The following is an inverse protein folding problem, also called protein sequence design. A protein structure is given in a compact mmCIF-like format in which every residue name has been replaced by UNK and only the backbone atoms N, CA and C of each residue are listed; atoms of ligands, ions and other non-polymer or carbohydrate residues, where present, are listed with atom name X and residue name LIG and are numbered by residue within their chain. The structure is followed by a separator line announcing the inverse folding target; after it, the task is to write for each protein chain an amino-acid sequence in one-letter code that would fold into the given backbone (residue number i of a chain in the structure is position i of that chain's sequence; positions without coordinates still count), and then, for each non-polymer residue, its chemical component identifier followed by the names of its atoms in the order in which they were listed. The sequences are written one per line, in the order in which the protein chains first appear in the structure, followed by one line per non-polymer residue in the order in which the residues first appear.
data_IF_343807394868
#
_entry.id   IF_343807394868
#
_cell.length_a   1.000
_cell.length_b   1.000
_cell.length_c   1.000
_cell.angle_alpha   90.00
_cell.angle_beta   90.00
_cell.angle_gamma   90.00
#
_symmetry.space_group_name_H-M   'P 1'
#
loop_
_entity.id
_entity.type
_entity.pdbx_description
1 polymer ?
#
# COMPACT_ATOMS: atom_id res chain seq x y z
N UNK A 1 -1.50 33.28 12.31
CA UNK A 1 -0.05 32.92 12.96
C UNK A 1 -0.47 32.70 14.53
N UNK A 2 -0.18 33.68 14.80
CA UNK A 2 -0.74 33.65 16.53
C UNK A 2 -1.99 32.77 16.86
N UNK A 3 -2.72 32.87 16.08
CA UNK A 3 -4.13 31.95 16.75
C UNK A 3 -3.91 30.36 16.50
N UNK A 4 -2.57 29.89 15.35
CA UNK A 4 -2.45 28.66 15.10
C UNK A 4 -1.40 28.32 16.24
N UNK A 5 -0.73 28.81 16.47
CA UNK A 5 0.39 28.63 17.28
C UNK A 5 0.13 28.41 18.91
N UNK A 6 -1.03 29.47 19.35
CA UNK A 6 -2.09 29.08 20.31
C UNK A 6 -3.19 28.02 20.37
N UNK A 7 -3.16 27.43 19.59
CA UNK A 7 -4.11 26.20 19.41
C UNK A 7 -3.15 24.78 19.29
N UNK A 8 -1.97 25.16 18.86
CA UNK A 8 -1.23 24.14 19.07
C UNK A 8 -0.20 24.20 20.66
N UNK A 9 -0.25 25.00 21.38
CA UNK A 9 0.38 25.44 23.02
C UNK A 9 -1.20 24.61 23.60
N UNK A 10 -2.79 24.88 23.39
CA UNK A 10 -3.63 24.28 23.91
C UNK A 10 -3.82 22.92 23.70
N UNK A 11 -3.30 22.19 22.54
CA UNK A 11 -2.95 20.89 22.06
C UNK A 11 -1.83 19.99 23.03
N UNK A 12 -0.71 21.10 22.82
CA UNK A 12 -0.11 20.08 24.16
C UNK A 12 0.00 19.86 25.18
N UNK A 13 -0.97 20.80 25.69
CA UNK A 13 -1.24 21.00 27.46
C UNK A 13 -2.35 19.93 27.62
N UNK A 14 -3.18 19.66 26.80
CA UNK A 14 -4.17 18.30 26.59
C UNK A 14 -3.41 17.53 26.60
N UNK A 15 -2.63 17.15 25.49
CA UNK A 15 -1.85 15.82 24.99
C UNK A 15 -0.80 15.08 26.27
N UNK A 16 -0.83 15.62 27.32
CA UNK A 16 0.25 15.70 28.34
C UNK A 16 -1.03 14.64 29.28
N UNK A 17 -1.76 14.96 29.32
CA UNK A 17 -3.02 14.02 30.42
C UNK A 17 -3.38 12.71 30.13
N UNK A 18 -2.80 11.49 29.06
CA UNK A 18 -3.14 10.63 28.76
C UNK A 18 -2.27 9.95 27.22
N UNK A 19 -0.94 10.14 27.66
CA UNK A 19 0.13 8.97 27.18
C UNK A 19 -0.04 7.60 27.51
N UNK A 20 -1.43 7.17 26.99
CA UNK A 20 -1.49 5.16 27.00
C UNK A 20 -1.07 4.54 25.98
N UNK A 21 -0.57 3.60 25.47
CA UNK A 21 -0.02 2.96 24.67
C UNK A 21 -1.40 2.26 24.16
N UNK A 22 -1.68 2.19 23.34
CA UNK A 22 -3.07 0.99 22.21
C UNK A 22 -2.86 0.15 23.20
N UNK A 23 -4.39 -0.29 23.73
CA UNK A 23 -4.81 -1.76 24.05
C UNK A 23 -4.06 -2.99 23.12
N UNK A 24 -3.65 -3.52 23.44
CA UNK A 24 -3.13 -4.97 23.06
C UNK A 24 -4.14 -5.73 23.40
N UNK A 25 -4.94 -6.91 23.11
CA UNK A 25 -5.54 -7.90 24.05
C UNK A 25 -5.09 -9.06 24.37
N UNK A 26 -4.89 -9.28 25.70
CA UNK A 26 -4.66 -10.04 26.12
C UNK A 26 -4.67 -11.12 25.27
N UNK A 27 -3.72 -12.87 25.16
CA UNK A 27 -4.06 -14.14 24.47
C UNK A 27 -5.63 -14.45 25.21
N UNK A 28 -6.54 -14.91 24.67
CA UNK A 28 -7.62 -15.90 25.34
C UNK A 28 -7.10 -16.83 26.02
N UNK A 29 -7.28 -17.73 26.90
CA UNK A 29 -6.67 -18.70 28.00
C UNK A 29 -6.86 -19.86 26.71
N UNK A 30 -7.57 -20.00 25.69
CA UNK A 30 -8.01 -21.00 24.71
C UNK A 30 -6.51 -21.01 23.84
N UNK A 31 -5.70 -19.86 23.25
CA UNK A 31 -4.73 -19.10 22.63
C UNK A 31 -3.00 -20.01 22.90
N UNK A 32 -3.30 -20.29 23.95
CA UNK A 32 -2.24 -20.92 25.32
C UNK A 32 -1.58 -21.90 25.10
N UNK A 33 -2.74 -23.15 24.81
CA UNK A 33 -2.76 -23.99 24.27
C UNK A 33 -2.36 -24.14 22.56
N UNK A 34 -1.29 -24.14 21.92
CA UNK A 34 -1.28 -24.67 20.26
C UNK A 34 -2.61 -24.77 20.41
N UNK A 35 -3.52 -23.31 19.26
CA UNK A 35 -4.59 -23.96 18.81
C UNK A 35 -4.09 -24.22 17.12
N UNK A 36 -4.07 -25.46 17.02
CA UNK A 36 -4.08 -25.84 15.54
C UNK A 36 -4.42 -25.54 14.75
N UNK A 37 -4.01 -24.45 13.93
CA UNK A 37 -4.54 -23.85 12.85
C UNK A 37 -5.98 -25.38 12.14
N UNK A 38 -7.04 -25.04 12.72
CA UNK A 38 -7.90 -26.34 12.42
C UNK A 38 -8.94 -25.56 11.92
N UNK A 39 -9.17 -24.37 11.42
CA UNK A 39 -9.43 -23.72 10.63
C UNK A 39 -8.67 -24.01 9.09
N UNK A 40 -8.15 -24.57 8.56
CA UNK A 40 -7.68 -25.01 7.43
C UNK A 40 -7.59 -23.90 6.39
N UNK A 41 -6.77 -22.38 6.68
CA UNK A 41 -6.46 -21.78 5.26
C UNK A 41 -5.44 -22.75 4.20
N UNK A 42 -5.86 -23.64 3.55
CA UNK A 42 -5.46 -24.36 2.67
C UNK A 42 -5.44 -23.58 1.22
N UNK A 43 -3.77 -23.16 1.12
CA UNK A 43 -4.29 -22.52 0.05
C UNK A 43 -4.52 -23.04 -1.13
N UNK A 44 -5.14 -22.53 -1.80
CA UNK A 44 -5.84 -23.13 -3.17
C UNK A 44 -5.17 -23.78 -4.09
N UNK A 45 -5.31 -24.68 -4.77
CA UNK A 45 -5.11 -25.52 -5.42
C UNK A 45 -4.33 -24.30 -6.57
N UNK A 46 -2.72 -24.56 -7.44
CA UNK A 46 -2.63 -24.05 -8.12
C UNK A 46 -3.36 -24.25 -9.50
N UNK A 47 -4.12 -23.10 -10.06
CA UNK A 47 -4.24 -22.80 -11.47
C UNK A 47 -3.47 -22.88 -12.65
N UNK A 48 -3.49 -23.00 -13.90
CA UNK A 48 -2.89 -23.07 -15.11
C UNK A 48 -2.84 -21.60 -15.31
N UNK A 49 -1.96 -20.97 -15.53
CA UNK A 49 -1.82 -19.62 -15.87
C UNK A 49 -2.02 -20.01 -17.44
N UNK A 50 -2.94 -18.96 -18.27
CA UNK A 50 -2.05 -19.11 -19.75
C UNK A 50 -1.22 -17.58 -20.04
N UNK A 51 -0.27 -18.41 -20.98
CA UNK A 51 0.92 -17.38 -21.18
C UNK A 51 1.10 -17.24 -22.23
N UNK A 52 0.12 -16.90 -22.87
CA UNK A 52 -0.19 -16.56 -24.22
C UNK A 52 -0.83 -15.43 -24.67
N UNK A 53 -0.65 -14.17 -23.51
CA UNK A 53 -1.35 -12.92 -23.96
C UNK A 53 -1.07 -12.04 -24.73
N UNK A 54 -1.63 -11.19 -25.35
CA UNK A 54 -1.06 -10.18 -26.10
C UNK A 54 -0.31 -9.03 -25.58
N UNK A 55 -0.42 -8.78 -24.33
CA UNK A 55 0.38 -7.73 -23.53
C UNK A 55 0.96 -8.58 -22.47
N UNK A 56 1.73 -7.91 -22.31
CA UNK A 56 2.44 -8.50 -20.27
C UNK A 56 1.54 -7.28 -19.39
N UNK A 57 1.24 -5.97 -19.81
CA UNK A 57 0.91 -5.23 -18.93
C UNK A 57 0.06 -4.10 -19.73
N UNK A 58 -1.20 -4.21 -19.25
CA UNK A 58 -2.05 -3.29 -18.88
C UNK A 58 -2.31 -2.31 -17.98
N UNK A 59 -2.03 -0.62 -18.31
CA UNK A 59 -2.36 0.31 -17.89
C UNK A 59 -3.34 1.44 -17.62
N UNK A 60 -4.31 0.79 -17.00
CA UNK A 60 -5.49 1.49 -16.53
C UNK A 60 -5.40 3.00 -15.92
N UNK A 61 -6.18 3.91 -16.30
CA UNK A 61 -5.83 5.59 -15.71
C UNK A 61 -4.81 6.14 -16.43
N UNK A 62 -4.32 5.62 -17.49
CA UNK A 62 -2.92 6.24 -17.95
C UNK A 62 -2.82 7.66 -18.34
N UNK A 63 -3.71 8.07 -18.74
CA UNK A 63 -4.32 9.70 -18.67
C UNK A 63 -3.82 10.30 -17.60
N UNK A 64 -4.07 9.78 -16.31
CA UNK A 64 -3.73 10.67 -15.11
C UNK A 64 -2.31 11.07 -14.26
N UNK A 65 -2.49 11.72 -13.54
CA UNK A 65 -0.51 12.38 -13.50
C UNK A 65 0.47 11.14 -13.03
N UNK A 66 0.00 9.37 -12.20
CA UNK A 66 0.58 8.66 -11.87
C UNK A 66 0.73 7.71 -13.50
N UNK A 67 -0.51 7.91 -13.93
CA UNK A 67 -0.55 7.05 -14.81
C UNK A 67 0.85 7.46 -16.01
N UNK A 68 0.80 8.66 -16.49
CA UNK A 68 1.57 8.88 -17.59
C UNK A 68 2.81 8.87 -16.98
N UNK A 69 3.22 9.02 -15.32
CA UNK A 69 4.68 8.21 -14.99
C UNK A 69 5.04 6.72 -15.55
N UNK A 70 4.01 6.25 -15.12
CA UNK A 70 4.15 4.57 -15.14
C UNK A 70 4.30 4.83 -16.77
N UNK A 71 3.98 5.35 -17.07
CA UNK A 71 3.87 5.03 -19.08
C UNK A 71 5.20 5.05 -19.66
N UNK A 72 5.52 6.50 -19.12
CA UNK A 72 6.79 7.28 -19.39
C UNK A 72 8.11 6.35 -19.14
N UNK A 73 7.76 5.67 -17.70
CA UNK A 73 8.60 4.90 -17.40
C UNK A 73 9.04 3.38 -17.82
N UNK A 74 7.99 2.48 -18.03
CA UNK A 74 8.20 2.06 -19.13
C UNK A 74 8.74 1.97 -20.43
N UNK A 75 7.99 3.05 -20.94
CA UNK A 75 8.86 3.31 -22.46
C UNK A 75 10.19 3.67 -22.45
N UNK A 76 10.63 4.39 -21.58
CA UNK A 76 12.36 4.47 -21.02
C UNK A 76 13.04 3.12 -20.85
N UNK A 77 12.71 2.30 -19.92
CA UNK A 77 13.54 1.14 -19.28
C UNK A 77 12.97 -0.02 -19.46
N UNK A 78 11.61 -0.51 -20.01
CA UNK A 78 11.06 -1.84 -20.73
C UNK A 78 10.69 -1.52 -21.99
N UNK A 79 11.26 -0.95 -23.07
CA UNK A 79 10.90 -1.48 -24.27
C UNK A 79 10.30 -2.28 -25.08
N UNK A 80 11.34 -4.02 -24.48
CA UNK A 80 10.98 -4.75 -24.94
C UNK A 80 9.55 -5.68 -24.10
N UNK A 81 8.86 -4.37 -23.24
CA UNK A 81 7.58 -5.54 -22.73
C UNK A 81 6.75 -4.86 -23.80
N UNK A 82 5.84 -5.90 -24.14
CA UNK A 82 4.08 -5.39 -24.42
C UNK A 82 3.27 -4.93 -23.50
N UNK A 83 3.20 -3.60 -23.82
CA UNK A 83 2.71 -2.65 -23.09
C UNK A 83 1.18 -2.13 -23.92
N UNK A 84 0.48 -1.85 -23.26
CA UNK A 84 -0.77 -0.79 -23.48
C UNK A 84 -1.31 0.36 -22.72
N UNK A 85 -1.68 1.49 -22.79
CA UNK A 85 -2.36 2.22 -21.87
C UNK A 85 -3.45 1.90 -22.16
N UNK A 86 -4.45 2.04 -21.43
CA UNK A 86 -5.97 2.64 -21.27
C UNK A 86 -6.76 3.55 -20.33
N UNK A 87 -7.80 3.57 -20.40
CA UNK A 87 -8.66 5.12 -20.01
C UNK A 87 -9.69 5.27 -20.53
N UNK A 88 -10.69 5.83 -19.67
CA UNK A 88 -12.22 6.55 -20.66
C UNK A 88 -12.21 7.61 -21.92
N UNK A 89 -11.07 8.38 -22.14
CA UNK A 89 -11.03 9.54 -22.91
C UNK A 89 -9.97 8.82 -23.91
N UNK A 90 -10.44 8.50 -24.90
CA UNK A 90 -9.51 8.32 -26.01
C UNK A 90 -9.31 9.58 -26.68
N UNK A 91 -9.58 10.82 -26.80
CA UNK A 91 -8.58 12.13 -26.39
C UNK A 91 -7.52 12.20 -25.91
N UNK A 92 -7.65 11.91 -24.86
CA UNK A 92 -6.15 11.99 -23.74
C UNK A 92 -5.51 10.92 -24.00
N UNK A 93 -5.83 9.89 -24.38
CA UNK A 93 -4.83 8.89 -24.78
C UNK A 93 -3.94 9.53 -25.71
N UNK A 94 -4.67 9.52 -26.82
CA UNK A 94 -4.14 10.12 -28.26
C UNK A 94 -2.87 10.74 -28.04
N UNK A 95 -3.28 12.29 -27.26
CA UNK A 95 -2.47 12.99 -26.70
C UNK A 95 -1.68 13.04 -25.56
N UNK A 96 -1.93 11.86 -24.64
CA UNK A 96 -0.17 10.97 -24.44
C UNK A 96 0.78 10.39 -25.20
N UNK A 97 0.09 9.63 -26.28
CA UNK A 97 0.71 8.94 -27.18
C UNK A 97 1.56 9.80 -27.50
N UNK A 98 1.21 11.12 -28.02
CA UNK A 98 1.68 12.36 -28.93
C UNK A 98 2.64 13.27 -28.43
N UNK A 99 2.42 13.29 -27.13
CA UNK A 99 3.01 14.29 -26.21
C UNK A 99 4.35 13.89 -25.28
N UNK A 100 4.26 12.62 -25.02
CA UNK A 100 5.41 11.65 -24.41
C UNK A 100 5.78 10.47 -25.74
N UNK A 101 5.49 10.45 -27.15
CA UNK A 101 6.22 9.62 -27.61
C UNK A 101 5.90 8.33 -27.72
N UNK A 102 4.81 8.15 -26.97
CA UNK A 102 4.68 6.65 -26.26
C UNK A 102 4.56 5.37 -27.93
N UNK A 103 5.69 4.50 -27.63
CA UNK A 103 5.09 3.43 -28.69
C UNK A 103 3.69 2.75 -28.83
N UNK A 104 3.02 2.32 -27.61
CA UNK A 104 2.31 1.51 -27.04
C UNK A 104 1.21 1.76 -27.77
N UNK A 105 -0.20 0.79 -27.99
CA UNK A 105 -1.32 1.11 -28.09
C UNK A 105 -1.93 1.53 -27.05
N UNK A 106 -3.36 1.69 -27.33
CA UNK A 106 -3.94 2.28 -26.40
C UNK A 106 -5.67 1.70 -26.67
N UNK A 107 -6.44 1.39 -24.98
CA UNK A 107 -7.83 1.14 -25.22
C UNK A 107 -8.72 2.56 -24.13
N UNK A 108 -9.93 2.85 -25.11
CA UNK A 108 -10.31 3.50 -24.86
C UNK A 108 -11.65 3.25 -23.94
N UNK A 109 -11.71 2.41 -22.63
CA UNK A 109 -12.66 1.59 -22.13
C UNK A 109 -12.99 2.49 -20.91
N UNK A 110 -14.19 2.79 -20.70
CA UNK A 110 -14.74 3.61 -19.34
C UNK A 110 -14.87 2.55 -18.34
N UNK A 111 -14.89 2.92 -16.94
CA UNK A 111 -15.25 2.39 -15.72
C UNK A 111 -16.25 1.48 -15.77
N UNK A 112 -17.42 1.80 -16.68
CA UNK A 112 -18.39 1.43 -16.67
C UNK A 112 -19.31 0.30 -18.20
N UNK A 113 -17.89 0.19 -18.63
CA UNK A 113 -18.29 -0.24 -20.04
C UNK A 113 -17.64 -2.18 -20.06
N UNK A 114 -18.90 -2.76 -19.51
CA UNK A 114 -18.51 -4.14 -19.22
C UNK A 114 -17.61 -5.24 -20.25
N UNK A 115 -18.45 -4.68 -21.64
CA UNK A 115 -17.63 -5.43 -22.70
C UNK A 115 -16.34 -4.62 -22.93
N UNK A 116 -16.17 -3.59 -22.97
CA UNK A 116 -14.75 -3.13 -23.13
C UNK A 116 -13.74 -3.82 -22.36
N UNK A 117 -14.02 -3.55 -20.70
CA UNK A 117 -12.92 -4.12 -19.17
C UNK A 117 -12.93 -5.80 -19.47
N UNK A 118 -13.93 -6.02 -20.08
CA UNK A 118 -13.29 -7.93 -20.29
C UNK A 118 -12.41 -8.23 -21.39
N UNK A 119 -12.94 -7.42 -22.41
CA UNK A 119 -11.92 -7.78 -23.77
C UNK A 119 -10.77 -6.98 -23.33
N UNK A 120 -10.64 -6.07 -22.97
CA UNK A 120 -9.38 -5.40 -22.14
C UNK A 120 -8.41 -5.97 -21.31
N UNK A 121 -9.19 -6.68 -20.35
CA UNK A 121 -8.75 -7.78 -19.46
C UNK A 121 -8.13 -8.82 -19.94
N UNK A 122 -9.18 -9.51 -20.83
CA UNK A 122 -8.54 -11.06 -20.73
C UNK A 122 -7.23 -11.01 -22.00
N UNK A 123 -6.74 -9.81 -22.48
CA UNK A 123 -5.66 -9.34 -23.68
C UNK A 123 -4.41 -9.16 -22.80
N UNK A 124 -4.07 -8.96 -21.58
CA UNK A 124 -3.03 -8.94 -20.95
C UNK A 124 -3.02 -9.86 -19.54
N UNK A 125 -1.88 -10.21 -18.73
CA UNK A 125 -0.83 -10.79 -18.07
C UNK A 125 -1.21 -10.68 -16.93
N UNK A 126 -0.91 -9.10 -17.32
CA UNK A 126 -1.49 -7.86 -15.76
C UNK A 126 -1.91 -6.67 -16.16
N UNK A 127 -3.23 -6.20 -15.68
CA UNK A 127 -3.57 -4.83 -15.07
C UNK A 127 -3.55 -4.09 -14.07
N UNK A 128 -2.59 -3.43 -14.07
CA UNK A 128 -2.18 -2.06 -13.33
C UNK A 128 -3.46 -0.99 -13.26
N UNK A 129 -4.21 -0.58 -12.19
CA UNK A 129 -4.74 0.86 -12.25
C UNK A 129 -4.91 1.28 -11.64
N UNK A 130 -4.61 2.68 -11.80
CA UNK A 130 -4.36 3.65 -11.67
C UNK A 130 -5.61 5.30 -11.54
N UNK A 131 -6.57 4.48 -11.56
CA UNK A 131 -7.76 5.25 -11.62
C UNK A 131 -8.83 5.56 -10.21
N UNK A 132 -7.91 6.75 -9.88
CA UNK A 132 -8.95 6.86 -8.83
C UNK A 132 -9.87 7.88 -8.29
N UNK A 133 -11.36 8.33 -7.72
CA UNK A 133 -11.04 7.27 -6.27
C UNK A 133 -11.53 5.59 -6.48
N UNK A 134 -11.30 4.69 -6.15
CA UNK A 134 -11.47 3.59 -6.20
C UNK A 134 -12.85 3.21 -5.92
N UNK A 135 -13.18 3.66 -4.53
CA UNK A 135 -14.94 3.39 -4.66
C UNK A 135 -15.77 3.18 -5.77
N UNK A 136 -15.08 4.43 -6.26
CA UNK A 136 -16.08 5.14 -7.56
C UNK A 136 -15.98 4.47 -9.08
N UNK A 137 -14.70 4.19 -9.20
CA UNK A 137 -14.40 3.53 -10.51
C UNK A 137 -13.29 2.25 -10.37
N UNK A 138 -13.06 1.92 -9.49
CA UNK A 138 -12.46 0.26 -9.11
C UNK A 138 -12.67 -0.62 -9.38
N UNK A 139 -14.17 -0.79 -8.93
CA UNK A 139 -14.92 -2.48 -8.35
C UNK A 139 -14.61 -3.16 -10.11
N UNK A 140 -15.28 -2.22 -11.12
CA UNK A 140 -15.93 -3.29 -11.96
C UNK A 140 -14.25 -3.55 -12.99
N UNK A 141 -13.23 -2.92 -12.60
CA UNK A 141 -12.11 -2.56 -13.15
C UNK A 141 -11.16 -4.10 -12.74
N UNK A 142 -11.65 -3.97 -11.17
CA UNK A 142 -10.70 -5.21 -10.18
C UNK A 142 -11.51 -6.29 -10.79
N UNK A 143 -12.85 -6.20 -10.89
CA UNK A 143 -13.72 -7.78 -11.19
C UNK A 143 -13.39 -8.59 -12.64
N UNK A 144 -13.15 -7.21 -13.87
CA UNK A 144 -12.77 -7.70 -15.18
C UNK A 144 -11.65 -8.01 -14.91
N UNK A 145 -10.52 -8.10 -14.30
CA UNK A 145 -9.49 -8.76 -14.32
C UNK A 145 -8.86 -10.02 -13.42
N UNK A 146 -10.23 -10.19 -12.00
CA UNK A 146 -10.16 -11.02 -11.67
C UNK A 146 -11.29 -12.32 -12.40
N UNK A 147 -12.33 -12.28 -13.18
CA UNK A 147 -12.99 -12.74 -13.99
C UNK A 147 -12.28 -13.83 -14.96
N UNK A 148 -11.35 -12.80 -15.67
CA UNK A 148 -10.35 -13.28 -16.71
C UNK A 148 -8.85 -13.98 -16.18
N UNK A 149 -8.84 -13.91 -15.09
CA UNK A 149 -7.68 -14.63 -14.78
C UNK A 149 -6.41 -14.21 -15.08
N UNK A 150 -6.32 -12.38 -15.15
CA UNK A 150 -5.87 -11.02 -15.46
C UNK A 150 -4.64 -11.01 -13.80
N UNK A 151 -3.75 -10.67 -13.74
CA UNK A 151 -3.30 -10.37 -12.49
C UNK A 151 -3.65 -9.18 -12.21
N UNK A 152 -3.67 -8.67 -11.36
CA UNK A 152 -3.94 -7.28 -11.15
C UNK A 152 -3.00 -6.20 -10.05
N UNK A 153 -3.33 -5.45 -9.89
CA UNK A 153 -2.25 -3.95 -9.00
C UNK A 153 -2.95 -2.67 -9.13
N UNK A 154 -3.31 -2.75 -7.56
CA UNK A 154 -3.55 -1.09 -8.02
C UNK A 154 -2.63 -0.31 -6.54
N UNK A 155 -3.11 1.20 -6.71
CA UNK A 155 -3.00 1.89 -5.16
C UNK A 155 -3.17 2.73 -4.55
N UNK A 156 -4.20 1.74 -4.71
CA UNK A 156 -5.93 2.40 -3.44
C UNK A 156 -5.41 2.53 -1.81
N UNK A 157 -5.88 3.64 -1.61
CA UNK A 157 -5.66 4.42 -0.04
C UNK A 157 -6.99 3.79 0.41
N UNK A 158 -7.93 2.75 0.19
CA UNK A 158 -9.25 3.35 0.67
C UNK A 158 -9.51 1.48 0.82
N UNK A 159 -10.00 1.72 2.54
CA UNK A 159 -10.06 0.53 2.95
C UNK A 159 -11.34 -0.58 2.51
N UNK A 160 -12.25 0.64 2.06
CA UNK A 160 -13.98 -0.11 2.04
C UNK A 160 -13.83 -0.63 0.97
N UNK A 161 -13.24 -0.12 -0.21
CA UNK A 161 -12.70 -0.30 -1.36
C UNK A 161 -12.05 -2.04 -1.56
N UNK A 162 -11.39 -2.29 -0.91
CA UNK A 162 -10.38 -3.21 0.16
C UNK A 162 -11.25 -4.33 0.38
N UNK A 163 -12.29 -4.05 1.37
CA UNK A 163 -12.87 -4.86 1.73
C UNK A 163 -14.19 -5.65 0.79
N UNK A 164 -14.42 -5.07 -0.38
CA UNK A 164 -15.51 -5.36 -0.73
C UNK A 164 -15.24 -5.90 -1.92
N UNK A 165 -13.77 -5.27 -2.47
CA UNK A 165 -12.53 -6.37 -3.58
C UNK A 165 -12.58 -8.12 -2.69
N UNK A 166 -12.42 -7.99 -1.29
CA UNK A 166 -12.17 -9.30 -0.53
C UNK A 166 -13.19 -10.19 -0.38
N UNK A 167 -14.59 -9.47 -0.24
CA UNK A 167 -15.98 -10.23 0.00
C UNK A 167 -16.22 -10.94 -1.27
N UNK A 168 -15.88 -9.89 -2.62
CA UNK A 168 -16.96 -10.06 -3.97
C UNK A 168 -15.75 -10.58 -4.64
N UNK A 169 -14.29 -10.88 -4.93
CA UNK A 169 -13.34 -11.36 -5.32
C UNK A 169 -13.33 -12.38 -5.17
N UNK A 170 -12.38 -12.75 -3.61
CA UNK A 170 -11.24 -13.62 -3.90
C UNK A 170 -11.61 -14.77 -4.07
N UNK A 171 -12.95 -15.32 -3.93
CA UNK A 171 -13.29 -16.81 -4.34
C UNK A 171 -13.21 -16.56 -5.80
N UNK A 172 -13.80 -15.69 -6.72
CA UNK A 172 -13.36 -16.07 -8.16
C UNK A 172 -11.86 -15.58 -8.50
N UNK A 173 -10.92 -14.86 -7.73
CA UNK A 173 -9.56 -14.51 -8.61
C UNK A 173 -8.84 -16.36 -7.73
N UNK A 174 -9.21 -16.78 -6.66
CA UNK A 174 -8.78 -18.31 -6.32
C UNK A 174 -9.17 -19.35 -7.60
N UNK A 175 -10.34 -18.89 -8.06
CA UNK A 175 -10.72 -19.56 -9.31
C UNK A 175 -10.15 -20.27 -10.72
N UNK A 176 -10.01 -18.71 -10.69
CA UNK A 176 -9.27 -18.26 -12.14
C UNK A 176 -7.56 -18.09 -11.61
N UNK A 177 -7.27 -18.56 -10.62
CA UNK A 177 -5.54 -18.20 -10.27
C UNK A 177 -5.69 -16.51 -10.50
N UNK A 178 -6.39 -15.66 -10.93
CA UNK A 178 -5.70 -14.21 -10.58
C UNK A 178 -5.03 -13.81 -9.34
N UNK A 179 -3.81 -13.27 -9.56
CA UNK A 179 -3.82 -12.66 -8.05
C UNK A 179 -4.08 -11.04 -8.23
N UNK A 180 -4.94 -10.39 -7.25
CA UNK A 180 -5.40 -9.22 -6.93
C UNK A 180 -4.33 -8.64 -5.61
N UNK A 181 -3.63 -7.73 -6.15
CA UNK A 181 -2.58 -7.48 -5.07
C UNK A 181 -3.49 -5.81 -4.95
N UNK A 182 -3.84 -5.26 -3.66
CA UNK A 182 -4.28 -4.21 -3.45
C UNK A 182 -3.02 -3.37 -2.48
N UNK A 183 -3.19 -2.29 -2.66
CA UNK A 183 -2.11 -1.05 -2.13
C UNK A 183 -1.00 -1.47 -2.69
N UNK A 184 -0.40 -1.58 -4.17
CA UNK A 184 0.86 -1.78 -4.51
C UNK A 184 1.48 -0.76 -5.25
N UNK A 185 1.53 0.46 -3.74
CA UNK A 185 2.05 2.07 -3.84
C UNK A 185 2.84 1.83 -2.90
N UNK A 186 3.50 3.08 -2.88
CA UNK A 186 4.98 3.83 -1.91
C UNK A 186 3.92 3.63 -0.32
N UNK A 187 2.60 3.93 -0.13
CA UNK A 187 2.26 4.01 1.19
C UNK A 187 1.95 2.60 1.96
N UNK A 188 2.06 1.40 0.76
CA UNK A 188 2.60 0.03 1.96
C UNK A 188 3.43 -0.91 1.33
N UNK A 189 3.89 -0.73 0.04
CA UNK A 189 4.99 -1.71 -0.04
C UNK A 189 6.14 -1.59 0.17
N UNK A 190 7.00 0.22 1.18
CA UNK A 190 8.40 -0.36 2.06
C UNK A 190 7.31 -0.69 3.30
N UNK A 191 6.58 -0.32 3.93
CA UNK A 191 6.27 -1.09 5.35
C UNK A 191 5.91 -2.52 5.28
N UNK A 192 5.34 -2.99 4.14
CA UNK A 192 4.97 -4.35 3.84
C UNK A 192 6.03 -5.38 3.87
N UNK A 193 7.18 -5.01 3.27
CA UNK A 193 8.26 -5.56 2.32
C UNK A 193 9.22 -5.46 3.90
N UNK A 194 9.76 -4.06 4.63
CA UNK A 194 10.14 -3.98 5.82
C UNK A 194 9.82 -5.03 6.90
N UNK A 195 8.61 -5.14 7.17
CA UNK A 195 7.94 -5.46 8.20
C UNK A 195 8.22 -7.00 8.04
N UNK A 196 8.24 -7.72 6.51
CA UNK A 196 8.63 -9.19 6.58
C UNK A 196 9.99 -9.28 6.59
N UNK A 197 10.86 -8.41 6.38
CA UNK A 197 12.41 -8.16 6.56
C UNK A 197 12.69 -8.34 8.15
N UNK A 198 12.03 -8.08 9.14
CA UNK A 198 11.95 -7.89 10.43
C UNK A 198 11.53 -9.39 10.78
N UNK A 199 10.01 -9.74 10.51
CA UNK A 199 9.51 -10.85 10.66
C UNK A 199 10.55 -12.07 10.53
N UNK A 200 10.98 -11.93 9.12
CA UNK A 200 12.36 -13.19 8.99
C UNK A 200 13.30 -13.13 10.02
N UNK A 201 13.84 -11.85 10.71
CA UNK A 201 15.38 -11.93 11.06
C UNK A 201 15.20 -12.19 12.27
N UNK A 202 13.62 -12.14 13.20
CA UNK A 202 13.30 -12.43 14.60
C UNK A 202 12.69 -13.90 14.42
N UNK A 203 13.00 -14.71 13.36
CA UNK A 203 12.37 -16.26 13.37
C UNK A 203 11.01 -16.79 13.74
N UNK A 204 10.33 -15.35 13.38
CA UNK A 204 8.88 -15.47 13.32
C UNK A 204 8.47 -16.46 12.24
N UNK A 205 8.53 -18.06 12.39
CA UNK A 205 8.07 -19.04 11.84
C UNK A 205 6.50 -18.87 11.51
N UNK A 206 5.99 -19.27 9.91
CA UNK A 206 4.73 -18.89 9.51
C UNK A 206 4.25 -20.64 10.18
N UNK A 207 2.54 -20.65 10.74
CA UNK A 207 2.17 -21.48 11.41
C UNK A 207 2.29 -22.24 12.60
N UNK A 208 3.64 -21.14 13.10
CA UNK A 208 4.36 -20.78 14.59
C UNK A 208 2.93 -20.59 15.82
N UNK A 209 2.64 -21.40 16.28
CA UNK A 209 1.54 -20.99 17.12
C UNK A 209 2.31 -20.51 18.08
N UNK A 210 2.77 -20.16 18.69
CA UNK A 210 3.43 -19.33 19.95
C UNK A 210 2.79 -18.70 20.77
N UNK A 211 2.55 -18.38 21.64
CA UNK A 211 2.04 -17.35 22.19
C UNK A 211 2.62 -15.87 22.13
N UNK A 212 3.62 -16.13 22.32
CA UNK A 212 4.46 -14.80 22.34
C UNK A 212 4.13 -14.20 21.33
N UNK A 213 3.85 -12.39 22.14
CA UNK A 213 3.50 -11.47 21.13
C UNK A 213 4.99 -10.72 20.58
N UNK A 214 5.10 -10.75 19.08
CA UNK A 214 5.65 -9.94 18.05
C UNK A 214 5.10 -8.77 18.24
N UNK A 215 5.95 -7.43 18.57
CA UNK A 215 5.17 -5.88 18.00
C UNK A 215 6.21 -5.52 17.07
N UNK A 216 5.61 -4.69 15.90
CA UNK A 216 6.15 -4.20 14.93
C UNK A 216 5.84 -2.87 14.46
N UNK A 217 6.53 -1.86 15.12
CA UNK A 217 6.46 -0.64 15.05
C UNK A 217 7.31 -0.27 14.08
N UNK A 218 6.48 1.01 12.70
CA UNK A 218 7.02 1.51 11.44
C UNK A 218 6.77 2.98 12.13
N UNK A 219 7.87 4.09 11.90
CA UNK A 219 7.98 4.91 11.97
C UNK A 219 8.17 6.03 10.68
N UNK A 220 7.59 6.71 10.02
CA UNK A 220 8.06 8.04 9.33
C UNK A 220 9.06 9.36 9.88
N UNK A 221 10.36 8.70 9.50
CA UNK A 221 11.57 9.75 10.07
C UNK A 221 11.84 10.83 9.40
N UNK A 222 11.67 10.79 8.25
CA UNK A 222 12.28 12.02 7.51
C UNK A 222 10.89 11.75 5.78
N UNK A 223 9.96 12.80 5.51
CA UNK A 223 9.66 12.72 4.34
C UNK A 223 9.65 14.39 3.83
N UNK A 224 9.98 14.40 2.22
CA UNK A 224 9.88 15.36 1.63
C UNK A 224 9.12 14.77 0.57
N UNK A 225 7.61 15.46 0.12
CA UNK A 225 6.71 15.05 -0.60
C UNK A 225 5.58 15.95 -0.81
N UNK A 226 4.60 15.58 -1.82
CA UNK A 226 3.27 16.15 -2.07
C UNK A 226 2.05 15.21 -2.25
N UNK A 227 1.30 15.90 -2.55
CA UNK A 227 -0.10 15.20 -2.75
C UNK A 227 -0.37 15.97 -4.11
N UNK A 228 -0.94 14.92 -5.18
CA UNK A 228 -2.05 15.40 -6.08
C UNK A 228 -3.02 15.85 -5.83
N UNK A 229 -4.01 16.50 -7.13
CA UNK A 229 -5.19 16.06 -7.32
C UNK A 229 -5.49 15.14 -6.97
N UNK A 230 -5.43 14.44 -7.46
CA UNK A 230 -6.33 12.95 -7.52
C UNK A 230 -6.20 11.84 -5.87
N UNK A 231 -4.95 12.19 -5.32
CA UNK A 231 -4.36 11.42 -4.03
C UNK A 231 -5.32 12.34 -2.99
N UNK A 232 -5.58 13.97 -3.21
CA UNK A 232 -6.48 14.56 -2.73
C UNK A 232 -8.06 14.48 -2.78
N UNK A 233 -8.51 14.10 -3.95
CA UNK A 233 -9.64 14.12 -4.03
C UNK A 233 -10.02 12.60 -3.21
N UNK A 234 -9.29 11.22 -3.53
CA UNK A 234 -9.21 10.12 -3.14
C UNK A 234 -9.59 10.10 -1.56
N UNK A 235 -8.83 11.07 -0.64
CA UNK A 235 -8.51 11.17 0.64
C UNK A 235 -9.80 12.00 0.96
N UNK A 236 -10.16 13.11 0.24
CA UNK A 236 -11.59 13.62 0.66
C UNK A 236 -12.90 12.96 0.51
N UNK A 237 -12.83 12.22 -0.44
CA UNK A 237 -14.15 11.05 -0.89
C UNK A 237 -14.06 9.86 0.12
N UNK A 238 -12.65 9.21 0.60
CA UNK A 238 -12.93 7.95 1.31
C UNK A 238 -13.40 8.93 2.71
N UNK A 239 -13.09 10.32 3.20
CA UNK A 239 -13.81 10.67 4.38
C UNK A 239 -15.11 11.23 4.50
N UNK A 240 -15.72 11.54 2.77
CA UNK A 240 -16.85 11.70 2.52
C UNK A 240 -17.91 10.84 2.55
N UNK A 241 -17.44 9.98 2.44
CA UNK A 241 -18.13 8.13 1.91
C UNK A 241 -18.06 7.27 3.64
N UNK A 242 -17.23 7.92 4.15
CA UNK A 242 -16.85 7.37 5.82
C UNK A 242 -18.86 8.27 6.52
N UNK A 243 -18.64 9.71 6.60
CA UNK A 243 -19.41 9.87 6.46
C UNK A 243 -20.59 9.75 6.53
N UNK A 244 -21.19 9.95 4.92
CA UNK A 244 -22.08 9.31 4.33
C UNK A 244 -22.76 8.32 4.77
N UNK A 245 -22.00 7.23 4.72
CA UNK A 245 -22.61 6.12 5.22
C UNK A 245 -22.79 5.68 6.65
N UNK A 246 -22.05 6.64 7.21
CA UNK A 246 -22.53 6.95 9.20
C UNK A 246 -23.80 7.31 8.95
N UNK A 247 -24.24 8.61 8.68
CA UNK A 247 -25.38 9.46 8.09
C UNK A 247 -26.75 9.09 7.70
N UNK A 248 -26.26 7.88 6.67
CA UNK A 248 -26.96 6.73 5.67
C UNK A 248 -27.94 5.61 6.84
N UNK A 249 -26.72 5.47 7.64
CA UNK A 249 -27.57 4.15 8.55
C UNK A 249 -26.75 2.93 7.95
N UNK A 250 -26.08 3.30 6.60
CA UNK A 250 -25.74 1.84 5.52
C UNK A 250 -24.46 1.71 6.48
N UNK A 251 -23.68 2.14 7.50
CA UNK A 251 -22.13 1.77 7.38
C UNK A 251 -22.77 1.42 8.76
N UNK A 252 -22.09 0.38 9.30
CA UNK A 252 -22.19 0.11 10.89
C UNK A 252 -20.56 0.36 11.37
N UNK A 253 -20.35 1.81 12.30
CA UNK A 253 -19.48 2.29 12.62
C UNK A 253 -18.33 1.40 13.08
N UNK A 254 -18.58 0.08 13.83
CA UNK A 254 -17.79 -0.60 14.17
C UNK A 254 -16.61 -1.03 12.76
N UNK A 255 -16.77 -0.93 11.77
CA UNK A 255 -16.07 -1.39 10.42
C UNK A 255 -15.14 -0.33 10.44
N UNK A 256 -15.44 1.06 10.40
CA UNK A 256 -14.41 2.29 10.54
C UNK A 256 -13.09 1.80 11.94
N UNK A 257 -13.68 1.36 13.12
CA UNK A 257 -12.55 1.12 13.95
C UNK A 257 -11.53 -0.17 13.39
N UNK A 258 -12.45 -1.32 13.26
CA UNK A 258 -11.76 -2.36 13.09
C UNK A 258 -10.43 -2.60 12.33
N UNK A 259 -9.31 -2.96 13.18
CA UNK A 259 -8.11 -3.32 12.34
C UNK A 259 -7.90 -4.56 11.75
N UNK A 260 -8.40 -5.08 11.96
CA UNK A 260 -8.79 -6.81 11.21
C UNK A 260 -10.17 -6.67 10.05
N UNK A 261 -10.49 -5.92 9.74
CA UNK A 261 -11.75 -5.68 8.76
C UNK A 261 -11.02 -6.25 7.39
N UNK A 262 -10.01 -6.40 7.16
CA UNK A 262 -9.03 -6.66 5.50
C UNK A 262 -8.70 -8.32 5.41
N UNK A 263 -9.27 -8.90 6.97
CA UNK A 263 -8.77 -10.24 7.33
C UNK A 263 -10.34 -10.44 8.07
N UNK A 264 -11.48 -11.07 7.67
CA UNK A 264 -12.57 -11.09 8.66
C UNK A 264 -12.50 -11.91 9.01
N UNK A 265 -11.68 -13.46 8.20
CA UNK A 265 -11.81 -14.30 8.71
C UNK A 265 -10.90 -15.36 9.73
N UNK A 266 -9.84 -14.03 10.18
CA UNK A 266 -8.98 -14.42 11.06
C UNK A 266 -9.95 -14.36 12.85
N UNK A 267 -9.34 -15.31 13.35
CA UNK A 267 -9.98 -15.86 14.78
C UNK A 267 -9.58 -14.99 15.99
N UNK A 268 -9.87 -14.94 16.95
CA UNK A 268 -9.52 -14.33 18.40
C UNK A 268 -8.26 -14.35 18.82
N UNK A 269 -7.34 -15.86 18.17
CA UNK A 269 -5.96 -15.59 19.17
C UNK A 269 -5.01 -14.60 17.66
N UNK A 270 -5.44 -14.17 16.76
CA UNK A 270 -4.88 -13.21 15.68
C UNK A 270 -5.59 -11.88 15.52
N UNK A 271 -6.63 -11.86 16.29
CA UNK A 271 -7.41 -10.26 16.54
C UNK A 271 -6.56 -9.60 17.81
N UNK A 272 -5.35 -9.11 18.04
CA UNK A 272 -4.71 -9.12 18.80
C UNK A 272 -4.87 -7.39 19.00
N UNK A 273 -4.45 -6.51 18.01
CA UNK A 273 -4.61 -4.69 18.29
C UNK A 273 -6.74 -4.69 18.35
N UNK A 274 -6.63 -3.46 19.08
CA UNK A 274 -8.08 -2.82 19.73
C UNK A 274 -7.76 -1.70 18.43
N UNK A 275 -6.91 -1.27 17.30
CA UNK A 275 -7.55 0.14 16.79
C UNK A 275 -6.98 -0.28 15.65
N UNK A 276 -7.52 0.58 14.52
CA UNK A 276 -7.15 0.86 13.02
C UNK A 276 -5.30 1.07 12.40
N UNK A 277 -5.03 1.91 13.57
CA UNK A 277 -3.77 2.12 12.81
C UNK A 277 -2.60 1.59 13.79
N UNK A 278 -3.30 0.84 15.34
CA UNK A 278 -2.19 0.64 16.08
C UNK A 278 -1.77 1.39 16.73
N UNK A 279 -1.65 2.49 16.14
CA UNK A 279 -0.64 3.22 17.46
C UNK A 279 -1.09 4.28 18.16
N UNK A 280 -2.64 4.10 18.72
CA UNK A 280 -3.62 4.63 20.04
C UNK A 280 -3.33 6.19 19.92
N UNK A 281 -3.19 7.10 21.10
CA UNK A 281 -3.50 8.27 20.78
C UNK A 281 -2.57 9.42 20.27
N UNK A 282 -3.48 10.41 20.04
CA UNK A 282 -2.89 11.38 18.81
C UNK A 282 -1.15 11.47 18.61
N UNK A 283 -1.09 12.08 20.25
CA UNK A 283 0.53 11.81 20.22
C UNK A 283 1.17 11.17 21.23
N UNK A 284 2.69 10.12 20.86
CA UNK A 284 2.92 9.15 21.79
C UNK A 284 4.44 9.26 21.63
N UNK A 285 4.72 8.72 22.62
CA UNK A 285 6.50 7.98 22.75
C UNK A 285 6.52 6.77 22.59
N UNK A 286 7.44 6.24 21.67
CA UNK A 286 7.04 4.68 21.21
C UNK A 286 8.75 4.59 21.75
N UNK A 287 8.75 3.43 22.86
CA UNK A 287 10.01 3.23 23.40
C UNK A 287 11.00 2.45 22.60
N UNK A 288 10.46 1.53 21.75
CA UNK A 288 10.93 0.99 20.51
C UNK A 288 11.73 1.71 19.69
N UNK A 289 10.81 2.35 19.12
CA UNK A 289 11.73 4.02 17.94
C UNK A 289 12.32 5.01 18.60
N UNK A 290 12.01 4.33 19.75
CA UNK A 290 12.55 6.39 21.08
C UNK A 290 12.54 6.98 20.49
N UNK A 291 11.30 7.72 19.79
CA UNK A 291 10.56 8.72 19.30
C UNK A 291 9.00 9.12 19.84
N UNK A 292 8.85 10.51 19.14
CA UNK A 292 7.84 10.92 19.95
C UNK A 292 7.33 11.36 18.17
N UNK A 293 5.64 10.34 18.07
CA UNK A 293 5.52 10.39 17.17
C UNK A 293 4.05 10.48 17.21
N UNK A 294 3.01 10.84 15.95
CA UNK A 294 1.50 10.60 15.76
C UNK A 294 1.24 9.60 14.28
N UNK A 295 0.20 8.82 14.58
CA UNK A 295 -0.37 8.28 13.48
C UNK A 295 0.37 9.23 12.12
N UNK A 296 0.67 7.88 11.10
CA UNK A 296 0.88 8.25 9.85
C UNK A 296 -0.33 8.61 8.97
N UNK A 297 -0.45 9.20 8.34
CA UNK A 297 -1.55 10.03 7.32
C UNK A 297 -2.33 8.71 6.82
N UNK A 298 -1.88 7.69 6.44
CA UNK A 298 -1.99 6.49 5.50
C UNK A 298 -2.13 5.35 6.19
N UNK A 299 -1.85 5.77 7.58
CA UNK A 299 -1.81 4.74 9.29
C UNK A 299 -3.09 4.02 8.67
N UNK A 300 -4.31 4.45 9.12
CA UNK A 300 -5.62 3.98 9.12
C UNK A 300 -5.93 3.39 7.73
N UNK A 301 -5.10 3.39 6.47
CA UNK A 301 -5.89 2.15 5.63
C UNK A 301 -4.37 0.96 5.73
N UNK A 302 -3.29 1.38 5.40
CA UNK A 302 -2.21 0.65 5.06
C UNK A 302 -1.99 -0.52 6.77
N UNK A 303 -2.15 -0.15 7.60
CA UNK A 303 -1.79 -1.14 8.84
C UNK A 303 -2.65 -1.89 8.58
N UNK A 304 -3.99 -1.73 8.09
CA UNK A 304 -4.78 -2.91 7.28
C UNK A 304 -4.24 -3.82 6.73
N UNK A 305 -3.82 -3.08 5.51
CA UNK A 305 -2.75 -4.56 4.41
C UNK A 305 -2.00 -4.94 4.65
N UNK A 306 -1.47 -4.22 6.09
CA UNK A 306 0.48 -4.91 6.51
C UNK A 306 -0.61 -6.27 7.40
N UNK A 307 -1.73 -6.48 8.14
CA UNK A 307 -2.36 -6.89 9.05
C UNK A 307 -2.52 -8.08 8.07
N UNK A 308 -3.25 -8.27 6.47
CA UNK A 308 -3.45 -8.68 5.78
C UNK A 308 -2.63 -9.88 5.18
N UNK A 309 -1.60 -9.12 5.44
CA UNK A 309 -0.21 -9.72 4.62
C UNK A 309 0.12 -10.76 5.41
N UNK A 310 0.54 -10.36 6.69
CA UNK A 310 0.45 -11.46 8.05
C UNK A 310 0.03 -12.36 8.22
N UNK A 311 -1.57 -12.23 8.35
CA UNK A 311 -2.55 -13.18 7.95
C UNK A 311 -2.46 -14.14 7.44
N UNK A 312 -2.22 -13.78 6.14
CA UNK A 312 -2.01 -14.85 4.55
C UNK A 312 -0.68 -15.26 4.28
N UNK A 313 0.54 -14.79 5.17
CA UNK A 313 1.17 -15.25 4.92
C UNK A 313 1.94 -16.35 6.48
N UNK A 314 0.23 -16.62 7.28
CA UNK A 314 0.50 -17.38 8.74
C UNK A 314 1.65 -17.17 9.75
N UNK A 315 1.65 -15.79 9.11
CA UNK A 315 2.01 -15.15 11.02
C UNK A 315 1.46 -14.93 12.40
N UNK A 316 2.24 -15.45 13.31
CA UNK A 316 1.52 -15.93 14.54
C UNK A 316 1.22 -14.25 15.26
N UNK A 317 1.09 -14.17 16.09
CA UNK A 317 0.70 -13.05 16.85
C UNK A 317 1.60 -12.20 17.16
N UNK A 318 1.45 -11.29 15.61
CA UNK A 318 1.78 -10.07 15.34
C UNK A 318 1.08 -8.94 15.12
N UNK A 319 1.38 -7.42 16.15
CA UNK A 319 0.76 -6.45 16.88
C UNK A 319 1.46 -5.44 15.53
N UNK A 320 1.03 -4.45 14.88
CA UNK A 320 1.28 -3.54 13.85
C UNK A 320 0.79 -2.05 14.26
N UNK A 321 1.79 -1.03 14.48
CA UNK A 321 1.83 0.43 14.61
C UNK A 321 2.17 1.06 13.74
N UNK A 322 1.92 1.99 12.86
CA UNK A 322 2.44 2.68 12.08
C UNK A 322 2.09 4.48 12.67
N UNK A 323 3.25 5.10 12.49
CA UNK A 323 3.45 6.51 13.08
C UNK A 323 4.09 7.31 11.83
N UNK A 324 4.07 8.84 12.12
CA UNK A 324 4.98 9.34 11.50
C UNK A 324 5.88 10.60 12.72
N UNK A 325 7.34 10.85 12.96
CA UNK A 325 7.70 11.04 14.09
C UNK A 325 7.23 12.96 13.78
N UNK A 326 7.31 13.50 15.21
CA UNK A 326 7.04 14.85 14.85
C UNK A 326 8.37 15.87 14.50
N UNK A 327 9.38 15.11 14.39
CA UNK A 327 10.40 16.11 13.71
C UNK A 327 9.78 16.03 12.11
N UNK A 328 9.81 14.56 11.33
CA UNK A 328 9.02 14.54 10.25
C UNK A 328 7.99 15.20 9.52
N UNK A 329 6.92 15.25 10.67
CA UNK A 329 6.33 16.33 9.93
C UNK A 329 6.24 17.84 10.05
N UNK A 330 7.02 18.33 10.73
CA UNK A 330 7.66 19.18 10.89
C UNK A 330 8.73 19.52 9.55
N UNK A 331 9.56 18.95 9.44
CA UNK A 331 10.48 19.20 7.74
C UNK A 331 9.34 19.07 6.83
N UNK A 332 8.74 17.87 6.52
CA UNK A 332 7.85 18.29 5.67
C UNK A 332 7.33 19.72 5.46
N UNK A 333 6.62 20.25 6.87
CA UNK A 333 5.53 21.39 6.69
C UNK A 333 6.59 22.54 5.97
N UNK A 334 8.21 22.66 6.89
CA UNK A 334 9.03 23.52 6.55
C UNK A 334 9.19 23.30 4.75
N UNK A 335 9.28 22.27 4.27
CA UNK A 335 9.49 22.15 3.01
C UNK A 335 8.58 22.22 1.84
N UNK A 336 7.60 21.95 2.37
CA UNK A 336 6.30 21.87 1.22
C UNK A 336 6.35 23.42 1.40
N UNK A 337 6.47 24.53 2.57
CA UNK A 337 6.46 26.03 2.55
C UNK A 337 7.46 26.70 0.97
N UNK A 338 8.46 26.44 1.46
CA UNK A 338 9.75 26.29 0.89
C UNK A 338 9.22 26.34 -0.46
N UNK A 339 9.13 25.01 -1.14
CA UNK A 339 8.49 25.04 -2.44
C UNK A 339 6.89 25.73 -2.63
N UNK A 340 6.46 26.02 -2.26
CA UNK A 340 5.12 26.75 -2.22
C UNK A 340 5.98 28.28 -2.76
N UNK A 341 6.66 28.78 -1.87
CA UNK A 341 7.47 30.64 -1.97
C UNK A 341 8.09 29.95 -3.30
N UNK A 342 8.48 28.69 -3.89
CA UNK A 342 8.73 29.09 -5.47
C UNK A 342 7.71 28.92 -6.15
N UNK A 343 6.59 28.46 -6.12
CA UNK A 343 5.96 28.59 -6.93
C UNK A 343 5.37 27.33 -7.33
N UNK A 344 6.06 25.57 -7.25
CA UNK A 344 6.34 24.56 -7.69
C UNK A 344 5.24 23.82 -7.05
N UNK A 345 4.33 24.28 -6.26
CA UNK A 345 2.81 23.34 -5.68
C UNK A 345 1.92 24.47 -5.53
N UNK A 346 0.51 24.05 -5.92
CA UNK A 346 -0.76 25.05 -5.73
C UNK A 346 -1.28 24.08 -4.15
N UNK A 347 -1.93 24.76 -3.63
CA UNK A 347 -2.56 24.18 -2.43
C UNK A 347 -3.70 23.56 -2.60
N UNK A 348 -3.91 23.52 -3.59
CA UNK A 348 -5.08 22.48 -4.09
C UNK A 348 -5.04 22.63 -5.37
N UNK A 349 -4.41 21.12 -5.85
CA UNK A 349 -4.18 20.68 -6.99
C UNK A 349 -5.42 20.19 -8.08
N UNK A 350 -5.53 20.78 -9.06
CA UNK A 350 -6.78 20.10 -10.19
C UNK A 350 -6.61 18.51 -10.32
N UNK A 351 -7.66 17.32 -10.24
CA UNK A 351 -7.34 16.15 -11.14
C UNK A 351 -6.56 16.15 -12.24
N UNK A 352 -5.06 15.44 -11.75
CA UNK A 352 -4.59 15.47 -12.75
C UNK A 352 -3.10 16.15 -13.16
N UNK A 353 -3.11 17.22 -11.56
CA UNK A 353 -1.77 18.03 -11.11
C UNK A 353 -1.48 17.56 -10.65
N UNK A 354 0.31 17.45 -10.09
CA UNK A 354 0.83 17.47 -9.27
C UNK A 354 2.31 17.87 -9.00
N UNK A 355 2.89 17.48 -8.42
CA UNK A 355 4.82 18.07 -8.05
C UNK A 355 5.11 18.06 -9.01
N UNK A 356 6.01 19.74 -9.75
CA UNK A 356 6.74 19.48 -10.26
C UNK A 356 7.87 18.54 -10.94
N UNK A 357 8.84 18.74 -11.80
CA UNK A 357 9.70 17.48 -11.53
C UNK A 357 10.94 17.85 -10.75
N UNK A 358 11.40 19.04 -11.02
CA UNK A 358 12.40 19.19 -9.56
C UNK A 358 11.70 18.71 -8.28
N UNK A 359 10.66 19.32 -7.88
CA UNK A 359 10.19 19.40 -6.49
C UNK A 359 10.14 17.55 -6.70
N UNK A 360 9.80 16.57 -7.56
CA UNK A 360 9.84 14.99 -7.50
C UNK A 360 11.27 15.02 -7.39
N UNK A 361 12.33 15.60 -7.78
CA UNK A 361 13.80 14.83 -8.12
C UNK A 361 14.55 15.00 -6.29
N UNK A 362 13.84 16.39 -6.18
CA UNK A 362 14.72 16.73 -4.69
C UNK A 362 13.69 16.01 -2.86
N UNK A 363 12.72 15.40 -3.72
CA UNK A 363 11.98 14.42 -2.81
C UNK A 363 12.94 13.12 -2.28
N UNK A 364 12.23 12.82 -0.74
CA UNK A 364 12.91 11.52 -0.29
C UNK A 364 12.32 11.48 0.88
N UNK A 365 12.68 9.89 1.80
CA UNK A 365 11.92 9.68 2.88
C UNK A 365 13.12 8.90 3.84
N UNK A 366 12.35 8.42 4.51
CA UNK A 366 12.95 7.58 5.30
C UNK A 366 11.92 7.11 6.48
N UNK A 367 11.85 5.41 6.58
CA UNK A 367 10.86 4.86 7.36
C UNK A 367 11.81 4.18 8.30
N UNK A 368 11.69 4.17 9.57
CA UNK A 368 12.01 3.16 10.44
C UNK A 368 11.17 2.05 10.94
N UNK A 369 11.43 0.56 11.00
CA UNK A 369 10.52 -0.72 11.26
C UNK A 369 11.89 -1.10 12.32
N UNK A 370 10.63 -1.42 13.83
CA UNK A 370 11.21 -2.23 14.86
C UNK A 370 10.93 -3.38 15.10
N UNK A 371 11.04 -4.71 15.35
CA UNK A 371 10.84 -5.47 15.43
C UNK A 371 11.03 -6.01 16.97
N UNK A 372 10.19 -6.60 17.62
CA UNK A 372 10.36 -6.57 19.14
C UNK A 372 9.44 -8.17 19.56
N UNK A 373 10.09 -8.79 20.21
CA UNK A 373 10.05 -10.54 20.57
C UNK A 373 10.14 -10.44 21.35
N UNK A 374 10.14 -11.35 22.58
CA UNK A 374 10.40 -11.92 24.12
C UNK A 374 12.22 -12.40 23.48
N UNK A 375 13.04 -12.66 22.64
CA UNK A 375 13.82 -13.18 22.72
C UNK A 375 15.07 -12.02 22.02
N UNK A 376 13.81 -11.16 20.50
CA UNK A 376 15.33 -11.02 19.92
C UNK A 376 14.82 -9.02 19.63
N UNK A 377 15.11 -8.80 19.08
CA UNK A 377 14.87 -7.25 18.68
C UNK A 377 15.58 -6.73 17.09
N UNK A 378 14.76 -6.74 16.35
CA UNK A 378 15.65 -5.83 15.06
C UNK A 378 15.31 -4.67 14.76
N UNK A 379 16.18 -4.08 14.28
CA UNK A 379 15.84 -2.92 13.13
C UNK A 379 15.97 -2.75 12.21
N UNK A 380 15.15 -1.63 10.95
CA UNK A 380 15.48 -1.66 9.26
C UNK A 380 15.04 -0.16 9.41
N UNK A 381 16.06 0.16 8.48
CA UNK A 381 15.87 1.73 8.12
C UNK A 381 16.01 1.45 6.44
N UNK A 382 14.58 2.14 5.89
CA UNK A 382 13.95 2.17 4.62
C UNK A 382 14.10 3.35 3.81
N UNK A 383 15.58 3.83 2.87
CA UNK A 383 15.15 5.40 2.90
C UNK A 383 15.20 5.30 1.37
N UNK A 384 14.83 6.51 0.60
CA UNK A 384 14.70 6.59 -1.05
C UNK A 384 14.97 8.13 -1.08
N UNK A 385 15.29 8.08 -2.37
CA UNK A 385 15.69 9.97 -3.14
C UNK A 385 14.21 9.62 -4.26
N UNK A 386 13.69 10.94 -3.92
CA UNK A 386 12.36 11.27 -5.19
C UNK A 386 11.22 11.09 -4.16
N UNK A 387 10.33 11.96 -4.71
CA UNK A 387 9.09 12.06 -3.77
C UNK A 387 7.87 11.20 -3.94
N UNK A 388 7.60 10.80 -2.36
CA UNK A 388 7.23 9.39 -2.37
C UNK A 388 5.73 9.16 -2.77
N UNK A 389 4.88 10.19 -2.95
CA UNK A 389 3.85 10.52 -3.63
C UNK A 389 3.77 10.00 -4.94
N UNK A 390 4.86 9.91 -6.08
CA UNK A 390 4.58 10.09 -7.35
C UNK A 390 6.48 9.48 -7.63
N UNK A 391 7.27 10.00 -7.84
CA UNK A 391 8.27 9.57 -8.07
C UNK A 391 8.45 8.07 -7.39
N UNK A 392 8.22 7.47 -6.72
CA UNK A 392 8.47 6.46 -5.86
C UNK A 392 7.19 5.33 -6.12
N UNK A 393 5.93 6.05 -5.67
CA UNK A 393 4.83 5.12 -6.31
C UNK A 393 4.65 4.59 -7.48
N UNK A 394 5.07 5.71 -8.84
CA UNK A 394 4.87 5.53 -10.30
C UNK A 394 5.83 4.20 -10.26
N UNK A 395 7.16 4.05 -9.76
CA UNK A 395 8.07 3.14 -10.31
C UNK A 395 8.12 1.94 -9.20
N UNK A 396 7.08 2.03 -8.06
CA UNK A 396 6.91 0.82 -7.57
C UNK A 396 5.96 0.09 -7.81
N UNK A 397 4.73 0.77 -8.23
CA UNK A 397 3.50 0.34 -8.81
C UNK A 397 4.02 -0.71 -10.25
N UNK A 398 4.68 0.66 -11.06
CA UNK A 398 5.38 -0.77 -12.18
C UNK A 398 6.10 -1.75 -11.91
N UNK A 399 6.81 -1.25 -10.93
CA UNK A 399 7.94 -2.68 -10.79
C UNK A 399 6.73 -4.09 -9.78
N UNK A 400 5.90 -3.80 -9.13
CA UNK A 400 5.21 -4.92 -8.77
C UNK A 400 4.32 -4.96 -10.23
N UNK A 401 3.73 -4.37 -10.86
CA UNK A 401 3.03 -4.61 -12.21
C UNK A 401 3.92 -6.12 -12.98
N UNK A 402 5.55 -5.97 -12.85
CA UNK A 402 6.63 -6.17 -13.63
C UNK A 402 6.82 -7.32 -12.88
N UNK A 403 7.23 -7.58 -11.58
CA UNK A 403 6.94 -9.05 -10.85
C UNK A 403 5.38 -9.68 -10.89
N UNK A 404 4.70 -8.96 -11.01
CA UNK A 404 3.18 -9.98 -11.72
C UNK A 404 3.35 -10.41 -12.82
N UNK A 405 4.23 -9.88 -13.75
CA UNK A 405 3.67 -10.73 -15.07
C UNK A 405 5.01 -11.83 -14.82
N UNK A 406 6.32 -12.25 -13.81
CA UNK A 406 7.49 -12.73 -13.78
C UNK A 406 6.87 -14.25 -12.61
N UNK A 407 7.10 -15.36 -13.33
CA UNK A 407 6.60 -16.58 -12.13
C UNK A 407 7.67 -16.70 -10.92
N UNK A 408 9.09 -16.19 -11.71
CA UNK A 408 10.08 -16.47 -10.43
C UNK A 408 9.73 -15.50 -9.21
N UNK A 409 9.06 -14.39 -9.18
CA UNK A 409 8.32 -13.51 -8.66
C UNK A 409 7.38 -13.70 -7.95
N UNK A 410 6.29 -14.60 -8.45
CA UNK A 410 5.55 -15.10 -7.46
C UNK A 410 6.06 -16.06 -6.38
N UNK A 411 5.44 -15.72 -4.95
CA UNK A 411 5.62 -16.66 -4.12
C UNK A 411 5.25 -17.70 -3.74
N UNK A 412 3.43 -17.84 -4.78
CA UNK A 412 2.87 -19.59 -4.55
C UNK A 412 2.25 -19.60 -6.14
N UNK A 413 3.08 -19.96 -6.93
CA UNK A 413 2.93 -20.18 -8.63
C UNK A 413 1.42 -21.05 -8.93
N UNK A 414 0.39 -20.10 -9.52
CA UNK A 414 -0.66 -20.88 -9.77
C UNK A 414 -2.10 -20.61 -8.65
N UNK A 415 -1.27 -19.60 -7.17
CA UNK A 415 -2.12 -19.58 -6.32
C UNK A 415 -2.89 -17.70 -6.48
N UNK A 416 -4.23 -17.72 -6.69
CA UNK A 416 -5.20 -16.94 -6.99
C UNK A 416 -5.26 -16.56 -5.63
N UNK A 417 -6.37 -14.93 -5.41
CA UNK A 417 -6.46 -14.79 -4.58
C UNK A 417 -6.48 -13.34 -4.67
N UNK A 418 -7.24 -12.52 -3.43
CA UNK A 418 -7.18 -11.09 -3.51
C UNK A 418 -5.61 -10.80 -1.79
N UNK A 419 -4.74 -9.99 -2.35
CA UNK A 419 -3.62 -10.45 -1.65
C UNK A 419 -3.05 -9.12 -1.55
N UNK A 420 -1.53 -8.86 -0.60
CA UNK A 420 -0.93 -7.85 -0.64
C UNK A 420 0.18 -8.37 -1.41
N UNK A 421 0.76 -6.94 -1.23
CA UNK A 421 2.66 -7.05 -1.98
C UNK A 421 3.11 -8.19 -1.23
N UNK A 422 3.20 -8.69 0.44
CA UNK A 422 3.95 -8.84 0.75
C UNK A 422 3.31 -10.59 0.78
N UNK A 423 1.86 -10.77 0.68
CA UNK A 423 1.54 -12.09 0.39
C UNK A 423 1.75 -12.59 -0.73
N UNK A 424 1.19 -11.99 -1.77
CA UNK A 424 1.49 -12.80 -3.09
C UNK A 424 2.84 -12.42 -4.00
N UNK A 425 3.98 -11.54 -3.64
CA UNK A 425 5.31 -11.80 -4.72
C UNK A 425 5.95 -12.04 -3.87
N UNK A 426 6.94 -12.78 -4.08
CA UNK A 426 8.36 -13.13 -3.01
C UNK A 426 8.87 -11.67 -2.84
N UNK A 427 9.17 -11.04 -1.90
CA UNK A 427 9.69 -9.97 -1.41
C UNK A 427 11.20 -9.98 -1.75
N UNK A 428 12.02 -11.24 -1.52
CA UNK A 428 13.27 -10.91 -2.18
C UNK A 428 13.27 -10.34 -3.58
N UNK A 429 12.55 -11.21 -4.54
CA UNK A 429 12.31 -10.58 -6.12
C UNK A 429 12.52 -8.77 -6.39
N UNK A 430 11.19 -8.78 -5.76
CA UNK A 430 10.76 -7.21 -5.88
C UNK A 430 11.25 -6.67 -5.02
N UNK A 431 12.55 -6.58 -4.11
CA UNK A 431 13.36 -5.70 -3.45
C UNK A 431 14.19 -5.28 -4.26
N UNK A 432 15.24 -6.73 -4.66
CA UNK A 432 16.43 -6.48 -5.79
C UNK A 432 15.74 -5.94 -7.04
N UNK A 433 14.42 -6.08 -7.44
CA UNK A 433 14.40 -4.96 -8.87
C UNK A 433 13.95 -3.65 -8.36
N UNK A 434 13.19 -3.36 -7.06
CA UNK A 434 13.35 -1.99 -6.70
C UNK A 434 14.52 -0.95 -5.98
N UNK A 435 15.62 -2.06 -5.75
CA UNK A 435 17.13 -1.54 -5.45
C UNK A 435 17.74 -1.44 -6.78
N UNK A 436 17.72 -2.22 -8.19
CA UNK A 436 18.17 -1.97 -9.81
C UNK A 436 17.58 -1.18 -9.81
N UNK A 437 16.19 -0.97 -9.80
CA UNK A 437 15.76 0.98 -10.59
C UNK A 437 16.22 1.82 -9.87
N UNK A 438 17.13 2.85 -10.70
CA UNK A 438 17.88 3.52 -10.56
C UNK A 438 16.73 4.84 -10.49
N UNK A 439 17.70 5.88 -9.58
CA UNK A 439 16.77 6.67 -9.03
C UNK A 439 17.97 7.73 -9.47
N UNK A 440 17.97 9.58 -9.48
CA UNK A 440 19.04 10.42 -10.04
C UNK A 440 19.88 10.21 -8.25
N UNK A 441 20.83 9.26 -8.96
CA UNK A 441 21.92 9.67 -7.76
C UNK A 441 22.32 8.23 -7.31
N UNK A 442 21.56 6.99 -7.45
CA UNK A 442 21.39 6.17 -6.46
C UNK A 442 20.26 4.89 -6.95
N UNK A 443 20.17 3.91 -5.94
CA UNK A 443 18.72 2.96 -5.79
C UNK A 443 18.06 3.56 -5.63
N UNK A 444 16.72 3.37 -6.24
CA UNK A 444 15.40 4.10 -5.55
C UNK A 444 15.21 3.53 -4.40
N UNK A 445 14.77 2.81 -3.70
CA UNK A 445 14.78 2.05 -2.26
C UNK A 445 16.15 1.57 -1.88
N UNK A 446 16.10 1.57 -0.54
CA UNK A 446 17.46 0.76 -0.08
C UNK A 446 16.82 0.18 1.23
N UNK A 447 17.33 -1.07 1.58
CA UNK A 447 16.71 -1.72 3.30
C UNK A 447 17.76 -2.06 3.61
N UNK A 448 18.07 -1.08 4.90
CA UNK A 448 19.35 -1.21 5.68
C UNK A 448 19.02 -1.85 6.36
N UNK A 449 19.70 -2.88 7.55
CA UNK A 449 19.43 -3.42 8.56
C UNK A 449 20.26 -2.69 9.54
N UNK A 450 19.79 -1.77 10.48
CA UNK A 450 20.60 -1.27 11.20
C UNK A 450 20.97 -2.08 12.77
N UNK A 451 19.83 -3.04 13.27
CA UNK A 451 20.38 -3.35 14.38
C UNK A 451 19.55 -5.17 14.26
N UNK A 452 20.39 -5.81 15.45
CA UNK A 452 20.18 -7.05 15.58
C UNK A 452 20.40 -7.42 17.43
N UNK A 453 19.78 -7.70 18.19
CA UNK A 453 20.21 -8.28 19.21
C UNK A 453 19.07 -9.07 20.18
N UNK A 454 19.46 -9.38 20.58
CA UNK A 454 19.30 -11.08 21.73
C UNK A 454 18.97 -10.39 22.90
N UNK A 455 18.13 -10.15 23.70
CA UNK A 455 17.51 -10.04 24.88
C UNK A 455 18.04 -10.78 26.05
#
# INVERSE_FOLDING_TARGET
MWKFLSLLTLLTALVVYNIKPPSILPAPSKCSTTPSLNTPYSPPKPVAVNSDREFDIIVYGATGFTGKLVMEYYAKNFPYLKIASAGRSEKKLKALKEESNLPFPYFACDSKDLPCLKDMSSKSTVLISLAGPYTLYGADVVRSAAESGTHYVDLSGEFFFHRETIDNLNAVAIETGSKIVIAGGFDSVPFDLGSQLVLRDLDVKPGNTTPELTKIVSIVTEVKGWLSGGTLASMIQGVTEMIMGVVKGEMDLSYTQDPYITVPEANECLKIDTEATGWGNFLRYDSLVNDVGIPHFMAYCNSRVIRRSFYLMRQGRVSYSEGMSVKAMTNAMVWAFKQWLKGEVTLLPKPGEGPGEGMRREGGFEIKIVGDSPTNSVEYKITGRGDPGYEFTSKIVATVGICLSEKDCEREPGVGGVMTVGSGLKGKNLREKIVEVQGEGGPLMEFIKVSSAQK
#
